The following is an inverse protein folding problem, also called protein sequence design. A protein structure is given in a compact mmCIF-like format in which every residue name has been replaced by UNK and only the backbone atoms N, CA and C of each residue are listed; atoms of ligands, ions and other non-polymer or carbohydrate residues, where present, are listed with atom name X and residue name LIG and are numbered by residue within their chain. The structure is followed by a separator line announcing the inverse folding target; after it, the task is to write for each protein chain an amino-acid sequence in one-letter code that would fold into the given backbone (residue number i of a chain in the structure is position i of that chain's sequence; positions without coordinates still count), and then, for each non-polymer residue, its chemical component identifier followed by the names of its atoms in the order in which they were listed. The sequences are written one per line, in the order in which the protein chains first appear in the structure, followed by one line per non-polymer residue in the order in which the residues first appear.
data_IF_701596584876
#
_entry.id   IF_701596584876
#
_cell.length_a   1.000
_cell.length_b   1.000
_cell.length_c   1.000
_cell.angle_alpha   90.00
_cell.angle_beta   90.00
_cell.angle_gamma   90.00
#
_symmetry.space_group_name_H-M   'P 1'
#
loop_
_entity.id
_entity.type
_entity.pdbx_description
1 polymer ?
#
# COMPACT_ATOMS: atom_id res chain seq x y z
N UNK A 1 15.52 12.07 2.56
CA UNK A 1 16.02 10.80 2.25
C UNK A 1 16.31 9.76 3.51
N UNK A 2 16.14 8.15 3.60
CA UNK A 2 16.33 7.45 4.76
C UNK A 2 17.56 6.73 4.05
N UNK A 3 18.40 6.62 5.03
CA UNK A 3 20.16 5.86 4.20
C UNK A 3 19.70 4.11 4.71
N UNK A 4 18.92 3.32 3.49
CA UNK A 4 18.87 2.52 3.31
C UNK A 4 19.95 1.16 3.81
N UNK A 5 21.20 2.04 3.50
CA UNK A 5 22.19 0.78 3.74
C UNK A 5 22.54 0.50 5.26
N UNK A 6 22.02 1.79 6.09
CA UNK A 6 22.92 2.11 7.34
C UNK A 6 21.00 1.69 8.20
N UNK A 7 20.38 1.70 7.82
CA UNK A 7 18.76 1.63 8.27
C UNK A 7 17.99 0.27 8.24
N UNK A 8 17.92 -0.02 9.43
CA UNK A 8 16.94 -1.49 9.28
C UNK A 8 15.74 -1.56 8.64
N UNK A 9 15.34 -2.16 7.94
CA UNK A 9 13.53 -2.36 7.15
C UNK A 9 12.63 -2.31 7.77
N UNK A 10 11.43 -1.72 7.49
CA UNK A 10 10.05 -2.02 8.69
C UNK A 10 9.29 -3.24 7.68
N UNK A 11 8.71 -3.98 8.15
CA UNK A 11 7.67 -4.97 7.60
C UNK A 11 6.68 -4.15 7.20
N UNK A 12 5.91 -3.91 5.78
CA UNK A 12 5.02 -3.49 5.63
C UNK A 12 3.82 -4.83 5.41
N UNK A 13 2.75 -4.30 5.47
CA UNK A 13 1.74 -5.46 5.10
C UNK A 13 0.50 -4.73 4.55
N UNK A 14 1.06 -4.93 3.73
CA UNK A 14 -0.53 -4.86 2.20
C UNK A 14 -1.11 -5.93 1.84
N UNK A 15 -2.59 -5.68 1.76
CA UNK A 15 -3.75 -6.15 1.37
C UNK A 15 -4.60 -6.20 0.31
N UNK A 16 -4.30 -6.71 -0.79
CA UNK A 16 -4.14 -6.56 -2.55
C UNK A 16 -5.43 -6.97 -3.14
N UNK A 17 -6.82 -6.77 -2.81
CA UNK A 17 -8.33 -7.05 -4.07
C UNK A 17 -7.99 -6.43 -4.93
N UNK A 18 -9.10 -7.56 -5.97
CA UNK A 18 -8.58 -7.29 -7.62
C UNK A 18 -10.04 -6.28 -7.71
N UNK A 19 -10.12 -5.41 -8.41
CA UNK A 19 -11.62 -4.87 -8.63
C UNK A 19 -11.84 -3.70 -7.49
N UNK A 20 -11.70 -4.08 -6.61
CA UNK A 20 -12.37 -2.95 -5.09
C UNK A 20 -11.34 -3.37 -3.70
N UNK A 21 -11.65 -2.81 -2.85
CA UNK A 21 -10.78 -2.95 -2.05
C UNK A 21 -11.54 -3.40 -0.90
N UNK A 22 -10.89 -4.32 0.02
CA UNK A 22 -11.55 -4.50 1.40
C UNK A 22 -12.32 -4.13 1.95
N UNK A 23 -13.05 -4.13 2.83
CA UNK A 23 -14.39 -3.14 3.33
C UNK A 23 -13.37 -2.92 4.96
N UNK A 24 -13.57 -2.02 5.35
CA UNK A 24 -12.94 -1.57 6.57
C UNK A 24 -13.31 -2.57 8.21
N UNK A 25 -14.58 -2.97 7.85
CA UNK A 25 -15.52 -4.05 8.95
C UNK A 25 -14.87 -5.58 8.55
N UNK A 26 -14.16 -5.68 7.51
CA UNK A 26 -13.37 -7.49 7.25
C UNK A 26 -12.02 -7.30 7.86
N UNK A 27 -11.88 -6.09 8.74
CA UNK A 27 -10.36 -5.69 9.39
C UNK A 27 -10.63 -5.57 11.19
N UNK A 28 -9.99 -7.04 11.88
CA UNK A 28 -10.09 -7.27 13.36
C UNK A 28 -8.90 -7.38 13.73
N UNK A 29 -8.36 -7.33 15.37
CA UNK A 29 -7.57 -8.05 15.59
C UNK A 29 -7.19 -9.25 16.23
N UNK A 30 -9.25 -9.67 15.63
CA UNK A 30 -9.33 -11.50 15.65
C UNK A 30 -9.01 -12.42 14.09
N UNK A 31 -9.57 -11.17 12.93
CA UNK A 31 -9.65 -11.68 11.68
C UNK A 31 -9.40 -10.49 10.59
N UNK A 32 -8.12 -10.83 9.66
CA UNK A 32 -7.78 -10.41 8.79
C UNK A 32 -8.11 -11.17 7.58
N UNK A 33 -7.83 -10.43 6.11
CA UNK A 33 -7.39 -11.00 4.55
C UNK A 33 -6.37 -11.92 4.71
N UNK A 34 -5.98 -12.84 5.24
CA UNK A 34 -4.02 -12.73 4.91
C UNK A 34 -4.30 -13.56 3.88
N UNK A 35 -5.20 -14.43 3.07
CA UNK A 35 -4.87 -15.07 1.84
C UNK A 35 -4.51 -13.97 0.81
N UNK A 36 -4.79 -12.48 1.28
CA UNK A 36 -4.60 -11.17 -0.10
C UNK A 36 -3.52 -10.45 0.77
N UNK A 37 -2.74 -11.21 1.75
CA UNK A 37 -1.65 -10.18 2.36
C UNK A 37 -0.20 -10.45 1.55
N UNK A 38 0.09 -9.33 1.24
CA UNK A 38 1.86 -9.10 0.64
C UNK A 38 2.82 -8.85 1.43
N UNK A 39 3.48 -8.94 2.35
CA UNK A 39 4.89 -8.41 2.83
C UNK A 39 6.04 -8.15 2.45
N UNK A 40 6.41 -7.01 2.64
CA UNK A 40 7.13 -6.01 1.72
C UNK A 40 8.11 -5.66 3.00
N UNK A 41 9.82 -6.15 3.24
CA UNK A 41 10.31 -5.44 3.82
C UNK A 41 10.94 -3.81 3.02
N UNK A 42 10.48 -2.67 3.72
CA UNK A 42 10.82 -1.45 2.93
C UNK A 42 11.43 -0.17 4.05
N UNK A 43 11.27 1.16 3.44
CA UNK A 43 11.54 2.50 4.39
C UNK A 43 10.37 3.24 4.58
N UNK A 44 10.61 3.94 5.58
CA UNK A 44 9.46 4.85 5.35
C UNK A 44 9.10 6.39 4.10
N UNK A 45 10.52 6.31 3.35
CA UNK A 45 10.75 6.98 2.02
C UNK A 45 9.95 6.02 0.78
N UNK A 46 9.46 5.35 0.85
CA UNK A 46 9.10 4.57 -0.02
C UNK A 46 7.90 4.73 -0.69
N UNK A 47 8.07 4.97 -2.58
CA UNK A 47 6.60 6.02 -2.69
C UNK A 47 5.87 4.95 -3.27
N UNK A 48 4.66 5.56 -3.12
CA UNK A 48 3.71 4.63 -3.79
C UNK A 48 3.75 3.94 -4.99
N UNK A 49 5.09 4.78 -6.08
CA UNK A 49 4.88 3.86 -7.38
C UNK A 49 5.86 2.96 -6.98
N UNK A 50 6.80 3.10 -6.00
CA UNK A 50 7.86 2.28 -5.73
C UNK A 50 6.98 0.81 -5.42
N UNK A 51 6.21 0.68 -4.51
CA UNK A 51 4.93 -0.33 -4.03
C UNK A 51 4.41 -0.78 -5.29
N UNK A 52 3.70 -0.05 -6.16
CA UNK A 52 3.05 -0.52 -7.08
C UNK A 52 4.01 -1.61 -7.83
N UNK A 53 5.13 -1.57 -8.17
CA UNK A 53 6.13 -1.66 -8.76
C UNK A 53 6.57 -3.23 -8.22
N UNK A 54 6.50 -3.50 -6.54
CA UNK A 54 6.69 -4.78 -6.16
C UNK A 54 5.87 -5.51 -6.30
N UNK A 55 4.38 -4.67 -6.24
CA UNK A 55 3.20 -5.30 -6.43
C UNK A 55 3.09 -6.20 -7.62
N UNK A 56 3.75 -5.70 -9.21
CA UNK A 56 3.47 -6.03 -10.10
C UNK A 56 4.63 -6.99 -10.12
N UNK A 57 5.58 -7.50 -9.30
CA UNK A 57 6.71 -8.83 -9.33
C UNK A 57 5.83 -9.60 -8.60
N UNK A 58 5.04 -9.44 -8.10
CA UNK A 58 3.84 -10.85 -7.35
C UNK A 58 2.62 -11.04 -7.86
N UNK A 59 1.93 -10.16 -8.23
CA UNK A 59 0.23 -9.97 -9.41
C UNK A 59 1.10 -10.08 -9.95
N UNK A 60 0.49 -11.20 -11.13
CA UNK A 60 0.50 -10.53 -12.87
C UNK A 60 -0.53 -9.99 -13.25
N UNK A 61 -1.64 -9.61 -12.53
CA UNK A 61 -2.77 -8.64 -12.91
C UNK A 61 -2.42 -7.30 -12.89
N UNK A 62 -1.43 -7.28 -11.67
CA UNK A 62 -0.68 -5.77 -11.58
C UNK A 62 0.14 -5.15 -12.68
N UNK A 63 0.61 -6.56 -13.17
CA UNK A 63 1.96 -6.40 -14.08
C UNK A 63 1.49 -5.46 -15.87
N UNK A 64 -0.03 -5.45 -15.99
CA UNK A 64 -0.73 -4.78 -17.09
C UNK A 64 -0.08 -3.92 -17.42
N UNK A 65 0.24 -3.09 -18.32
CA UNK A 65 0.20 -1.64 -18.57
C UNK A 65 -1.05 -0.72 -18.34
N UNK A 66 -1.38 0.28 -18.19
CA UNK A 66 -2.62 0.76 -17.25
C UNK A 66 -2.96 0.27 -16.40
N UNK A 67 -2.76 -0.96 -15.67
CA UNK A 67 -3.28 -1.50 -14.70
C UNK A 67 -3.33 -0.02 -13.57
N UNK A 68 -4.75 0.11 -13.42
CA UNK A 68 -4.74 1.09 -11.79
C UNK A 68 -4.55 0.76 -10.24
N UNK A 69 -3.39 1.10 -9.61
CA UNK A 69 -3.50 0.73 -8.41
C UNK A 69 -3.94 1.62 -7.25
N UNK A 70 -5.30 1.29 -6.76
CA UNK A 70 -5.71 2.43 -5.58
C UNK A 70 -4.96 2.17 -4.21
N UNK A 71 -4.97 3.25 -3.48
CA UNK A 71 -3.88 3.08 -2.27
C UNK A 71 -5.04 3.78 -1.09
N UNK A 72 -5.20 2.81 -0.02
CA UNK A 72 -5.70 3.60 1.51
C UNK A 72 -4.89 2.66 2.31
N UNK A 73 -4.41 3.83 3.49
CA UNK A 73 -4.09 3.55 4.67
C UNK A 73 -5.45 2.49 5.83
N UNK A 74 -5.01 1.73 6.69
CA UNK A 74 -5.90 0.88 7.32
C UNK A 74 -4.87 1.38 8.62
N UNK A 75 -5.96 1.58 9.84
CA UNK A 75 -5.46 2.35 11.15
C UNK A 75 -6.70 1.87 11.91
N UNK A 76 -6.11 1.69 13.43
CA UNK A 76 -7.28 1.30 14.18
C UNK A 76 -7.75 2.64 14.74
N UNK A 77 -8.73 2.97 14.97
CA UNK A 77 -9.67 4.18 15.90
C UNK A 77 -9.46 4.04 17.32
N UNK A 78 -9.67 5.21 17.98
CA UNK A 78 -9.53 5.47 19.37
C UNK A 78 -10.29 4.09 20.32
N UNK A 79 -11.56 3.10 19.52
CA UNK A 79 -12.13 2.40 19.92
C UNK A 79 -11.79 0.57 19.13
N UNK A 80 -10.55 0.85 18.56
CA UNK A 80 -9.64 -0.33 18.19
C UNK A 80 -10.41 -0.88 17.00
N UNK A 81 -11.30 0.09 16.60
CA UNK A 81 -11.67 -0.23 14.71
C UNK A 81 -11.19 0.11 13.91
N UNK A 82 -10.79 -0.59 13.64
CA UNK A 82 -10.27 -0.62 11.56
C UNK A 82 -10.69 0.62 10.75
N UNK A 83 -10.24 1.76 10.79
CA UNK A 83 -11.02 3.00 9.65
C UNK A 83 -9.69 2.99 8.64
N UNK A 84 -10.41 3.51 7.54
CA UNK A 84 -9.04 3.75 6.84
C UNK A 84 -9.64 5.23 5.81
N UNK A 85 -8.16 5.97 5.17
CA UNK A 85 -8.15 6.95 4.52
C UNK A 85 -7.67 7.00 2.94
N UNK A 86 -7.95 7.23 2.32
CA UNK A 86 -7.93 7.07 0.89
C UNK A 86 -6.24 7.76 0.91
N UNK A 87 -5.40 7.48 -0.09
CA UNK A 87 -4.11 7.86 -0.53
C UNK A 87 -4.59 8.40 -1.89
N UNK A 88 -4.78 8.11 -3.00
CA UNK A 88 -5.19 8.57 -4.48
C UNK A 88 -4.67 6.67 -4.69
N UNK A 89 -4.16 7.02 -6.03
CA UNK A 89 -4.00 5.73 -6.91
C UNK A 89 -2.45 5.81 -7.96
N UNK A 90 -2.36 4.78 -8.51
CA UNK A 90 -1.04 5.09 -9.05
C UNK A 90 -1.50 4.15 -10.47
N UNK A 91 -0.53 3.95 -11.80
CA UNK A 91 -0.85 3.08 -12.78
C UNK A 91 0.76 2.28 -13.19
N UNK A 92 0.31 1.29 -13.24
CA UNK A 92 1.59 0.19 -14.39
C UNK A 92 2.36 0.69 -15.40
N UNK A 93 3.06 1.94 -16.07
CA UNK A 93 3.81 2.11 -17.27
C UNK A 93 3.03 3.33 -17.57
N UNK A 94 2.37 4.14 -16.84
CA UNK A 94 1.41 5.65 -16.94
C UNK A 94 2.07 6.67 -15.73
N UNK A 95 2.15 7.68 -15.87
CA UNK A 95 2.12 8.66 -15.02
C UNK A 95 0.33 9.42 -15.05
N UNK A 96 0.34 8.78 -13.69
CA UNK A 96 -0.99 10.13 -13.87
C UNK A 96 -0.91 11.33 -13.45
N UNK A 97 -1.89 11.76 -13.89
CA UNK A 97 -1.85 13.73 -13.56
C UNK A 97 -1.49 13.85 -11.97
N UNK A 98 -1.34 13.07 -11.14
CA UNK A 98 -1.64 13.30 -9.50
C UNK A 98 -0.18 13.02 -9.01
N UNK A 99 0.21 13.97 -8.20
CA UNK A 99 1.51 13.53 -6.95
C UNK A 99 1.64 12.20 -6.42
N UNK A 100 0.25 11.63 -6.31
CA UNK A 100 -0.08 10.48 -5.49
C UNK A 100 1.37 9.19 -5.68
N UNK A 101 2.00 8.88 -7.00
CA UNK A 101 2.70 8.67 -7.49
C UNK A 101 4.44 8.37 -6.43
N UNK A 102 4.12 9.88 -6.40
CA UNK A 102 5.45 10.44 -5.42
C UNK A 102 5.15 10.68 -3.60
N UNK A 103 3.93 10.13 -3.27
CA UNK A 103 3.53 9.81 -2.08
C UNK A 103 4.44 9.00 -1.27
N UNK A 104 4.99 9.39 -0.02
CA UNK A 104 6.11 8.17 0.66
C UNK A 104 5.02 7.72 1.87
N UNK A 105 5.42 6.63 2.53
CA UNK A 105 5.11 6.12 3.49
C UNK A 105 5.18 7.32 4.89
N UNK A 106 6.23 7.75 4.64
CA UNK A 106 6.42 8.86 5.94
C UNK A 106 5.52 10.55 5.40
N UNK A 107 4.88 10.68 4.03
CA UNK A 107 3.92 11.52 4.16
C UNK A 107 2.39 11.26 4.43
N UNK A 108 2.21 9.92 3.78
CA UNK A 108 0.74 9.66 4.33
C UNK A 108 0.41 9.16 5.91
N UNK A 109 1.81 9.48 6.73
CA UNK A 109 1.81 9.02 8.09
C UNK A 109 1.34 7.64 8.34
N UNK A 110 1.89 6.85 7.58
CA UNK A 110 1.93 5.60 7.98
C UNK A 110 3.06 5.36 8.86
N UNK A 111 2.03 4.85 10.31
CA UNK A 111 2.86 4.19 11.79
C UNK A 111 2.86 2.76 11.47
#
# INVERSE_FOLDING_TARGET
PVDREKTCPMLLRLFCKVGEHHRDDEFSYKQQPTDEEVRVHTWRDATMAELTELLAQVHREVRQSGTKCTFKVLYPDANGKFVSHVIGSTAIGRRLHDDVSQKTLAQIRYQ
#
